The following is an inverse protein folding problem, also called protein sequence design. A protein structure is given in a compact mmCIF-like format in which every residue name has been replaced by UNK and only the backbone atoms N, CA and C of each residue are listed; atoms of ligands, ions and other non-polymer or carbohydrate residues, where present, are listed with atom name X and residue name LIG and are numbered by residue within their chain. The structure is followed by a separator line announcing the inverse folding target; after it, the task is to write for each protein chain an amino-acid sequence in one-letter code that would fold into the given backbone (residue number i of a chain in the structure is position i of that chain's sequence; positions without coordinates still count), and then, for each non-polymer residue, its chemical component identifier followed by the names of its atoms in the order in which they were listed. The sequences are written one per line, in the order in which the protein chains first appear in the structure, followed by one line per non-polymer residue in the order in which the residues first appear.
data_IF_200444743136
#
_entry.id   IF_200444743136
#
_cell.length_a   1.000
_cell.length_b   1.000
_cell.length_c   1.000
_cell.angle_alpha   90.00
_cell.angle_beta   90.00
_cell.angle_gamma   90.00
#
_symmetry.space_group_name_H-M   'P 1'
#
loop_
_entity.id
_entity.type
_entity.pdbx_description
1 polymer ?
#
# COMPACT_ATOMS: atom_id res chain seq x y z
N UNK A 1 -26.46 20.31 -19.95
CA UNK A 1 -26.46 19.33 -20.63
C UNK A 1 -24.84 18.36 -20.05
N UNK A 2 -24.49 17.82 -18.96
CA UNK A 2 -23.32 17.42 -18.83
C UNK A 2 -22.91 16.61 -19.42
N UNK A 3 -22.25 16.37 -20.39
CA UNK A 3 -21.26 15.34 -20.41
C UNK A 3 -20.76 14.66 -19.59
N UNK A 4 -21.34 13.49 -19.44
CA UNK A 4 -20.59 12.61 -18.43
C UNK A 4 -19.39 11.90 -19.21
N UNK A 5 -18.80 12.48 -19.40
CA UNK A 5 -17.36 11.57 -20.16
C UNK A 5 -16.97 10.90 -19.00
N UNK A 6 -17.44 9.35 -18.56
CA UNK A 6 -17.16 8.45 -18.28
C UNK A 6 -15.46 8.61 -17.84
N UNK A 7 -14.74 9.03 -16.86
CA UNK A 7 -13.57 9.19 -16.82
C UNK A 7 -12.95 8.14 -16.45
N UNK A 8 -12.21 7.24 -17.83
CA UNK A 8 -12.09 5.86 -17.91
C UNK A 8 -10.71 5.40 -17.53
N UNK A 9 -10.22 7.18 -17.00
CA UNK A 9 -8.65 7.19 -16.37
C UNK A 9 -8.76 7.27 -14.76
N UNK A 10 -7.60 6.58 -14.02
CA UNK A 10 -8.01 6.21 -12.68
C UNK A 10 -6.56 6.61 -12.42
N UNK A 11 -6.55 7.79 -11.18
CA UNK A 11 -5.28 8.58 -10.37
C UNK A 11 -5.07 7.36 -9.24
N UNK A 12 -3.96 6.76 -9.39
CA UNK A 12 -3.20 6.08 -8.43
C UNK A 12 -2.12 7.17 -7.70
N UNK A 13 -2.25 7.44 -6.30
CA UNK A 13 -1.35 8.36 -5.53
C UNK A 13 -0.55 7.10 -5.11
N UNK A 14 0.94 7.46 -5.02
CA UNK A 14 1.64 6.38 -4.53
C UNK A 14 2.18 6.90 -3.01
N UNK A 15 2.10 5.52 -1.99
CA UNK A 15 2.67 5.83 -0.53
C UNK A 15 3.40 5.22 -0.67
N UNK A 16 4.93 5.75 -0.51
CA UNK A 16 6.34 4.80 -0.21
C UNK A 16 6.73 4.76 1.30
N UNK A 17 6.00 3.98 1.64
CA UNK A 17 6.31 3.81 2.95
C UNK A 17 7.74 3.25 3.36
N UNK A 18 8.59 2.90 2.26
CA UNK A 18 10.11 3.42 2.47
C UNK A 18 10.79 4.16 2.87
N UNK A 19 10.24 5.54 2.89
CA UNK A 19 10.60 6.73 3.12
C UNK A 19 10.87 7.19 4.61
N UNK A 20 11.89 7.40 5.27
CA UNK A 20 12.53 7.55 6.14
C UNK A 20 11.56 8.33 6.76
N UNK A 21 11.10 9.76 6.46
CA UNK A 21 9.77 10.71 7.26
C UNK A 21 8.77 9.98 7.72
N UNK A 22 8.29 8.34 7.33
CA UNK A 22 7.64 8.07 8.00
C UNK A 22 7.96 6.93 9.80
N UNK A 23 9.30 6.35 9.67
CA UNK A 23 9.80 6.01 10.72
C UNK A 23 10.95 6.48 11.48
N UNK A 24 11.54 7.77 10.73
CA UNK A 24 12.45 8.41 11.21
C UNK A 24 12.01 9.08 12.43
N UNK A 25 13.03 8.06 13.75
CA UNK A 25 12.95 8.29 15.09
C UNK A 25 13.45 9.68 14.76
N UNK A 26 14.32 9.97 14.31
CA UNK A 26 15.51 11.50 13.82
C UNK A 26 14.72 12.87 14.30
N UNK A 27 13.36 12.68 13.93
CA UNK A 27 12.51 14.00 13.15
C UNK A 27 11.46 14.20 14.92
N UNK A 28 12.15 14.33 15.84
CA UNK A 28 11.47 14.52 17.21
C UNK A 28 11.12 13.74 18.16
N UNK A 29 10.11 13.02 17.59
CA UNK A 29 8.82 12.56 18.28
C UNK A 29 9.17 11.45 18.31
N UNK A 30 9.60 10.23 17.82
CA UNK A 30 9.92 8.98 17.79
C UNK A 30 10.94 8.08 17.25
N UNK A 31 12.29 8.28 18.58
CA UNK A 31 13.51 7.87 18.26
C UNK A 31 13.27 6.41 18.17
N UNK A 32 12.56 5.22 18.32
CA UNK A 32 12.25 3.80 18.75
C UNK A 32 12.03 3.57 16.86
N UNK A 33 12.14 4.81 15.83
CA UNK A 33 11.12 4.20 14.40
C UNK A 33 9.56 3.85 14.18
N UNK A 34 9.22 4.32 15.73
CA UNK A 34 7.83 3.98 15.30
C UNK A 34 6.80 4.47 14.15
N UNK A 35 5.95 3.96 13.55
CA UNK A 35 5.61 5.09 12.21
C UNK A 35 4.82 6.17 12.57
N UNK A 36 4.57 6.65 12.30
CA UNK A 36 4.33 8.16 12.24
C UNK A 36 2.46 8.20 11.42
N UNK A 37 1.72 8.40 12.47
CA UNK A 37 0.64 8.00 12.00
C UNK A 37 0.12 9.47 11.46
N UNK A 38 0.51 10.43 12.16
CA UNK A 38 -0.35 11.69 11.48
C UNK A 38 0.65 12.10 10.12
N UNK A 39 1.85 11.98 10.04
CA UNK A 39 2.36 12.18 8.71
C UNK A 39 1.34 11.16 7.50
N UNK A 40 1.20 10.11 8.19
CA UNK A 40 0.54 9.29 7.04
C UNK A 40 -0.88 9.40 6.48
N UNK A 41 -1.45 10.08 7.72
CA UNK A 41 -3.06 10.61 7.80
C UNK A 41 -3.29 12.04 6.69
N UNK A 42 -2.57 12.92 7.10
CA UNK A 42 -2.17 14.06 6.08
C UNK A 42 -1.56 13.47 4.22
N UNK A 43 -1.05 12.44 4.37
CA UNK A 43 -0.50 12.38 2.74
C UNK A 43 -1.97 11.33 2.35
N UNK A 44 -2.49 10.72 2.88
CA UNK A 44 -3.33 10.15 2.16
C UNK A 44 -5.10 10.74 2.01
N UNK A 45 -5.25 12.09 3.26
CA UNK A 45 -6.25 13.22 2.71
C UNK A 45 -5.69 14.02 1.64
N UNK A 46 -4.37 14.48 1.87
CA UNK A 46 -4.05 15.32 0.65
C UNK A 46 -4.36 14.48 -0.97
N UNK A 47 -3.76 13.12 -0.88
CA UNK A 47 -4.10 12.65 -1.88
C UNK A 47 -5.33 12.04 -2.60
N UNK A 48 -6.05 11.66 -1.85
CA UNK A 48 -7.69 11.41 -2.04
C UNK A 48 -8.19 13.04 -2.67
N UNK A 49 -8.08 14.50 -1.85
CA UNK A 49 -8.38 15.56 -1.52
C UNK A 49 -8.14 15.92 -3.08
N UNK A 50 -6.45 15.52 -3.59
CA UNK A 50 -6.05 15.98 -4.97
C UNK A 50 -6.85 15.07 -6.25
N UNK A 51 -7.50 14.23 -6.05
CA UNK A 51 -8.39 13.27 -7.23
C UNK A 51 -8.05 11.61 -7.34
N UNK A 52 -7.34 11.49 -6.30
CA UNK A 52 -6.45 9.70 -5.98
C UNK A 52 -7.64 9.15 -6.04
N UNK A 53 -7.69 7.86 -6.72
CA UNK A 53 -8.72 6.95 -7.14
C UNK A 53 -8.19 5.95 -6.14
N UNK A 54 -7.27 5.61 -6.51
CA UNK A 54 -6.60 4.06 -6.00
C UNK A 54 -5.17 5.08 -5.10
N UNK A 55 -4.79 4.13 -3.81
CA UNK A 55 -3.80 4.08 -3.18
C UNK A 55 -2.66 3.54 -3.30
N UNK A 56 -1.55 3.19 -3.75
CA UNK A 56 -0.34 2.56 -3.67
C UNK A 56 0.57 2.58 -2.95
N UNK A 57 0.20 1.59 -1.98
CA UNK A 57 1.17 0.88 -0.83
C UNK A 57 2.52 0.16 -0.97
N UNK A 58 3.49 0.85 -0.98
CA UNK A 58 4.75 -0.22 -0.85
C UNK A 58 5.93 -0.06 0.24
N UNK A 59 6.24 -0.87 1.03
CA UNK A 59 6.86 -0.95 2.12
C UNK A 59 8.44 -1.31 1.55
N UNK A 60 8.39 -2.31 0.19
CA UNK A 60 9.75 -2.91 -0.27
C UNK A 60 10.38 -1.61 -1.11
N UNK A 61 11.44 -1.63 -1.19
CA UNK A 61 12.17 -0.78 -2.22
C UNK A 61 12.30 -1.97 -3.50
N UNK A 62 12.21 -1.56 -4.32
CA UNK A 62 12.34 -2.36 -5.55
C UNK A 62 13.76 -1.68 -6.69
N UNK A 63 14.33 -1.02 -6.34
CA UNK A 63 15.27 0.14 -6.80
C UNK A 63 16.93 -0.86 -6.84
N UNK A 64 17.46 -1.00 -8.23
CA UNK A 64 18.63 -1.33 -8.37
C UNK A 64 19.54 -1.23 -6.88
N UNK A 65 20.13 -2.08 -6.50
CA UNK A 65 21.22 -2.09 -5.33
C UNK A 65 20.22 -1.66 -4.22
N UNK A 66 19.34 -1.53 -3.89
CA UNK A 66 18.94 -1.29 -2.19
C UNK A 66 18.65 -2.69 -2.34
N UNK A 67 19.04 -2.75 -0.67
CA UNK A 67 18.85 -4.01 0.12
C UNK A 67 17.17 -4.40 0.14
N UNK A 68 17.06 -5.78 -0.43
CA UNK A 68 15.54 -6.04 0.42
C UNK A 68 15.44 -6.49 1.73
N UNK A 69 14.23 -5.55 2.05
CA UNK A 69 14.11 -5.99 3.36
C UNK A 69 13.04 -7.40 3.64
N UNK A 70 13.33 -7.86 4.97
CA UNK A 70 12.97 -8.92 5.25
C UNK A 70 11.07 -9.13 5.03
N UNK A 71 10.56 -10.06 5.10
CA UNK A 71 8.77 -10.37 5.28
C UNK A 71 8.38 -9.41 6.32
N UNK A 72 8.93 -9.71 7.65
CA UNK A 72 8.72 -9.28 8.75
C UNK A 72 8.68 -7.30 8.78
N UNK A 73 10.02 -7.33 8.18
CA UNK A 73 9.75 -6.12 8.06
C UNK A 73 8.86 -5.30 7.38
N UNK A 74 9.05 -5.46 6.05
CA UNK A 74 7.90 -5.49 5.26
C UNK A 74 6.33 -4.86 5.91
N UNK A 75 6.12 -6.02 6.37
CA UNK A 75 4.75 -6.06 7.25
C UNK A 75 4.41 -5.46 8.12
N UNK A 76 5.90 -5.20 9.03
CA UNK A 76 5.66 -3.89 10.76
C UNK A 76 5.79 -2.65 9.86
N UNK A 77 6.11 -2.24 8.02
CA UNK A 77 5.68 -1.17 7.94
C UNK A 77 4.14 -1.00 6.93
N UNK A 78 3.93 -2.34 6.80
CA UNK A 78 2.30 -2.00 6.20
C UNK A 78 1.50 -2.30 6.57
N UNK A 79 1.13 -2.50 8.04
CA UNK A 79 0.32 -3.09 9.10
C UNK A 79 -0.46 -1.83 9.54
N UNK A 80 0.46 -0.94 10.30
CA UNK A 80 -0.44 -0.11 10.59
C UNK A 80 -0.74 1.13 9.77
N UNK A 81 -0.05 1.31 8.86
CA UNK A 81 -0.92 2.11 7.61
C UNK A 81 -2.35 1.53 6.87
N UNK A 82 -2.54 0.17 6.69
CA UNK A 82 -3.28 -0.40 6.43
C UNK A 82 -4.55 -0.35 8.02
N UNK A 83 -4.41 -0.59 8.62
CA UNK A 83 -4.96 -0.50 10.00
C UNK A 83 -5.70 0.87 9.65
N UNK A 84 -5.02 2.02 9.50
CA UNK A 84 -5.55 3.19 9.37
C UNK A 84 -6.37 3.34 8.81
N UNK A 85 -6.61 2.82 7.37
CA UNK A 85 -7.22 2.83 6.00
C UNK A 85 -9.02 1.85 6.65
N UNK A 86 -8.55 0.76 7.32
CA UNK A 86 -9.69 0.19 7.77
C UNK A 86 -10.56 1.17 8.37
N UNK A 87 -9.92 1.55 8.96
CA UNK A 87 -10.62 2.24 10.71
C UNK A 87 -11.51 3.91 9.57
N UNK A 88 -10.61 4.63 8.88
CA UNK A 88 -10.97 5.97 8.38
C UNK A 88 -11.03 5.85 7.32
N UNK A 89 -10.73 5.48 6.36
CA UNK A 89 -10.78 5.39 5.15
C UNK A 89 -11.64 4.42 4.08
N UNK A 90 -12.77 3.79 4.73
CA UNK A 90 -13.72 2.28 4.41
C UNK A 90 -13.96 2.93 2.90
N UNK A 91 -13.88 1.70 1.98
CA UNK A 91 -14.22 2.06 1.00
C UNK A 91 -13.06 2.60 -0.31
N UNK A 92 -12.09 2.84 0.41
CA UNK A 92 -11.44 3.58 -0.78
C UNK A 92 -10.49 2.30 -1.06
N UNK A 93 -9.78 2.47 -2.63
CA UNK A 93 -9.23 1.12 -3.34
C UNK A 93 -7.84 1.69 -3.04
N UNK A 94 -7.26 0.18 -2.61
CA UNK A 94 -5.89 0.17 -2.22
C UNK A 94 -5.39 -0.68 -2.84
N UNK A 95 -4.20 -0.18 -3.78
CA UNK A 95 -3.02 -1.15 -4.49
C UNK A 95 -1.92 -1.92 -3.48
N UNK A 96 -1.45 -2.75 -3.54
CA UNK A 96 -0.43 -2.77 -2.21
C UNK A 96 0.60 -3.59 -3.05
N UNK A 97 1.63 -2.80 -3.71
CA UNK A 97 3.24 -3.21 -3.93
C UNK A 97 3.86 -4.46 -3.19
N UNK A 98 3.88 -5.12 -3.39
CA UNK A 98 4.58 -6.73 -2.71
C UNK A 98 4.64 -7.62 -3.35
N UNK A 99 5.49 -8.67 -3.76
CA UNK A 99 6.04 -10.06 -4.09
C UNK A 99 5.48 -11.18 -3.21
N UNK A 100 4.98 -10.88 -2.17
CA UNK A 100 5.28 -11.88 -0.86
C UNK A 100 3.84 -12.33 -0.93
N UNK A 101 3.55 -13.42 -1.28
CA UNK A 101 1.95 -14.09 -0.75
C UNK A 101 1.73 -14.05 0.83
N UNK A 102 2.25 -14.46 1.53
CA UNK A 102 1.92 -14.04 3.15
C UNK A 102 1.78 -12.92 3.20
N UNK A 103 2.37 -11.58 2.65
CA UNK A 103 2.26 -10.32 3.12
C UNK A 103 0.46 -10.31 2.44
N UNK A 104 0.34 -10.21 0.97
CA UNK A 104 -1.19 -10.32 0.36
C UNK A 104 -2.49 -10.88 1.15
N UNK A 105 -1.46 -12.07 2.09
CA UNK A 105 -2.51 -13.11 2.99
C UNK A 105 -3.29 -11.90 4.22
N UNK A 106 -2.26 -11.71 5.18
CA UNK A 106 -1.93 -10.37 6.54
C UNK A 106 -2.70 -9.27 5.84
N UNK A 107 -2.77 -8.88 4.77
CA UNK A 107 -3.31 -7.60 4.46
C UNK A 107 -4.77 -7.59 3.86
N UNK A 108 -4.81 -8.72 3.09
CA UNK A 108 -6.31 -9.23 3.36
C UNK A 108 -7.33 -8.78 4.53
N UNK A 109 -6.83 -10.07 5.14
CA UNK A 109 -7.42 -10.15 6.45
C UNK A 109 -7.81 -8.74 7.30
N UNK A 110 -7.17 -7.57 7.24
CA UNK A 110 -7.05 -6.23 7.67
C UNK A 110 -8.16 -5.56 6.92
N UNK A 111 -8.07 -5.44 5.55
CA UNK A 111 -8.53 -4.57 4.36
C UNK A 111 -9.82 -5.08 3.70
N UNK A 112 -9.81 -6.24 3.42
CA UNK A 112 -10.50 -7.30 2.42
C UNK A 112 -9.59 -7.01 1.47
N UNK A 113 -10.71 -6.86 -0.27
CA UNK A 113 -10.01 -7.06 -1.23
C UNK A 113 -9.73 -5.59 -1.35
N UNK A 114 -8.06 -5.97 -2.44
CA UNK A 114 -7.81 -5.19 -2.93
C UNK A 114 -6.73 -5.29 -4.02
N UNK A 115 -5.96 -4.40 -4.52
CA UNK A 115 -5.20 -4.22 -6.19
C UNK A 115 -3.74 -4.90 -5.92
N UNK A 116 -3.31 -5.90 -6.02
CA UNK A 116 -1.86 -6.61 -6.09
C UNK A 116 -1.17 -6.31 -6.77
N UNK A 117 0.18 -5.35 -6.79
CA UNK A 117 0.73 -4.83 -7.78
C UNK A 117 1.96 -5.58 -7.58
N UNK A 118 2.54 -6.38 -8.08
CA UNK A 118 3.45 -7.15 -8.07
C UNK A 118 4.44 -6.96 -9.54
N UNK A 119 5.99 -6.08 -9.15
CA UNK A 119 6.75 -5.84 -10.14
C UNK A 119 7.27 -6.75 -11.15
N UNK A 120 7.44 -7.90 -9.76
CA UNK A 120 8.27 -9.34 -10.07
C UNK A 120 7.95 -10.24 -11.02
N UNK A 121 6.77 -10.36 -11.38
CA UNK A 121 5.79 -11.13 -12.49
C UNK A 121 5.15 -12.08 -12.21
N UNK A 122 5.14 -12.15 -10.37
CA UNK A 122 4.68 -13.77 -9.55
C UNK A 122 5.26 -14.79 -9.38
N UNK A 123 4.65 -15.40 -8.89
CA UNK A 123 4.95 -17.39 -8.72
C UNK A 123 3.43 -17.78 -8.28
N UNK A 124 3.62 -19.08 -8.64
CA UNK A 124 2.95 -20.31 -8.70
C UNK A 124 2.32 -19.38 -6.81
N UNK A 125 2.81 -19.74 -5.76
CA UNK A 125 1.71 -19.62 -4.81
C UNK A 125 0.92 -17.74 -4.98
N UNK A 126 1.56 -16.94 -5.46
CA UNK A 126 1.09 -15.67 -5.60
C UNK A 126 -0.37 -16.02 -6.70
N UNK A 127 -0.20 -16.54 -7.59
CA UNK A 127 -1.15 -17.13 -8.18
C UNK A 127 -2.06 -17.97 -7.99
N UNK A 128 -2.06 -18.84 -7.19
CA UNK A 128 -2.91 -19.86 -6.47
C UNK A 128 -3.45 -18.84 -5.34
N UNK A 129 -2.78 -17.84 -4.44
CA UNK A 129 -3.39 -17.32 -3.63
C UNK A 129 -4.46 -16.05 -4.36
N UNK A 130 -4.31 -15.41 -4.98
CA UNK A 130 -4.64 -14.31 -6.07
C UNK A 130 -6.16 -15.44 -6.15
N UNK A 131 -6.46 -16.70 -7.19
CA UNK A 131 -7.58 -16.97 -7.59
C UNK A 131 -8.23 -17.52 -6.47
N UNK A 132 -7.26 -17.77 -5.49
CA UNK A 132 -8.77 -18.33 -3.91
C UNK A 132 -9.38 -16.83 -3.17
N UNK A 133 -8.54 -15.43 -3.14
CA UNK A 133 -8.80 -14.29 -2.77
C UNK A 133 -9.98 -13.62 -4.11
N UNK A 134 -9.81 -14.46 -4.95
CA UNK A 134 -10.43 -13.04 -6.03
C UNK A 134 -9.83 -12.00 -6.03
N UNK A 135 -8.57 -11.90 -6.47
CA UNK A 135 -7.80 -10.68 -6.10
C UNK A 135 -7.66 -9.89 -7.32
N UNK A 136 -7.96 -8.90 -7.46
CA UNK A 136 -6.81 -8.11 -9.20
C UNK A 136 -5.57 -8.14 -9.24
N UNK A 137 -4.96 -8.04 -10.05
CA UNK A 137 -3.33 -8.65 -10.33
C UNK A 137 -3.03 -7.51 -11.05
N UNK A 138 -2.16 -6.75 -10.67
CA UNK A 138 -0.67 -5.96 -12.09
C UNK A 138 0.09 -6.21 -11.40
N UNK A 139 0.92 -6.70 -13.06
CA UNK A 139 2.12 -6.99 -12.85
C UNK A 139 3.03 -5.98 -13.25
#
# INVERSE_FOLDING_TARGET
MGNNVSRNIQVMGIVNLTDDSFFAGSRNLRPDGTFDEELFRGRVVNMLGSGADILDLGACSTRPGSDSISEEEEWRRLEPALRILAAEHEGVRVSIDTFRPEVVSRAYDIIGPFIVNDVSGGCEEMWSLLGRLGLPYIA
#
